data_IF_761494513157
#
_entry.id   IF_761494513157
#
_cell.length_a   1.000
_cell.length_b   1.000
_cell.length_c   1.000
_cell.angle_alpha   90.00
_cell.angle_beta   90.00
_cell.angle_gamma   90.00
#
_symmetry.space_group_name_H-M   'P 1'
#
loop_
_entity.id
_entity.type
_entity.pdbx_description
1 polymer ?
#
# COMPACT_ATOMS: atom_id res chain seq x y z
N UNK A 1 -20.94 -12.46 -0.15
CA UNK A 1 -19.18 -13.11 -0.47
C UNK A 1 -18.54 -13.17 -1.74
N UNK A 2 -17.48 -12.88 -1.73
CA UNK A 2 -16.60 -12.80 -2.80
C UNK A 2 -15.86 -13.59 -3.09
N UNK A 3 -15.84 -14.44 -4.09
CA UNK A 3 -15.32 -15.86 -4.32
C UNK A 3 -14.00 -15.33 -4.89
N UNK A 4 -12.82 -16.39 -4.72
CA UNK A 4 -11.08 -16.36 -5.15
C UNK A 4 -11.62 -16.15 -6.48
N UNK A 5 -10.88 -15.17 -7.38
CA UNK A 5 -10.54 -14.77 -8.58
C UNK A 5 -9.03 -15.09 -9.07
N UNK A 6 -8.47 -15.83 -9.19
CA UNK A 6 -6.90 -15.72 -9.56
C UNK A 6 -6.37 -14.61 -10.55
N UNK A 7 -7.44 -13.61 -11.63
CA UNK A 7 -7.33 -12.52 -11.95
C UNK A 7 -6.68 -11.47 -10.98
N UNK A 8 -7.07 -11.77 -10.01
CA UNK A 8 -7.09 -10.33 -8.89
C UNK A 8 -5.60 -10.60 -8.37
N UNK A 9 -5.79 -11.51 -8.22
CA UNK A 9 -4.08 -11.98 -7.91
C UNK A 9 -2.95 -11.61 -8.82
N UNK A 10 -3.08 -11.73 -10.09
CA UNK A 10 -2.50 -11.53 -11.53
C UNK A 10 -1.95 -9.92 -11.47
N UNK A 11 -3.68 -9.16 -11.38
CA UNK A 11 -3.69 -7.73 -11.78
C UNK A 11 -2.70 -7.20 -10.61
N UNK A 12 -2.91 -7.65 -9.41
CA UNK A 12 -2.11 -7.32 -8.02
C UNK A 12 -0.46 -7.18 -8.63
N UNK A 13 0.06 -8.64 -8.77
CA UNK A 13 1.19 -8.65 -9.05
C UNK A 13 2.07 -7.52 -10.73
N UNK A 14 0.61 -7.81 -11.06
CA UNK A 14 1.34 -7.00 -12.74
C UNK A 14 1.72 -5.35 -12.34
N UNK A 15 0.27 -5.00 -11.43
CA UNK A 15 0.23 -3.43 -11.02
C UNK A 15 1.67 -3.37 -10.03
N UNK A 16 1.72 -3.70 -9.03
CA UNK A 16 2.73 -3.89 -8.01
C UNK A 16 3.94 -4.00 -8.72
N UNK A 17 4.62 -4.63 -9.43
CA UNK A 17 5.44 -4.83 -10.18
C UNK A 17 5.99 -3.27 -11.62
N UNK A 18 5.18 -3.12 -11.90
CA UNK A 18 5.17 -2.14 -13.30
C UNK A 18 5.29 -0.99 -12.21
N UNK A 19 4.79 -0.45 -11.25
CA UNK A 19 4.63 0.86 -10.58
C UNK A 19 5.49 1.19 -9.73
N UNK A 20 6.41 0.15 -8.87
CA UNK A 20 7.99 -0.02 -8.13
C UNK A 20 9.33 0.33 -9.33
N UNK A 21 8.65 -0.06 -10.75
CA UNK A 21 9.89 -0.30 -11.44
C UNK A 21 9.60 1.26 -12.33
N UNK A 22 8.53 1.59 -12.43
CA UNK A 22 8.70 3.13 -13.64
C UNK A 22 8.86 3.92 -12.14
N UNK A 23 8.58 3.84 -10.97
CA UNK A 23 8.50 5.03 -10.00
C UNK A 23 10.28 4.87 -9.81
N UNK A 24 11.40 4.15 -9.81
CA UNK A 24 12.42 3.93 -9.49
C UNK A 24 13.32 5.17 -10.48
N UNK A 25 12.54 5.15 -11.48
CA UNK A 25 13.18 6.03 -13.22
C UNK A 25 12.59 7.30 -12.44
N UNK A 26 11.69 7.70 -11.79
CA UNK A 26 11.66 9.16 -11.39
C UNK A 26 11.66 9.47 -9.97
N UNK A 27 12.40 8.72 -9.16
CA UNK A 27 13.29 9.03 -8.00
C UNK A 27 14.39 8.62 -8.14
N UNK A 28 15.18 8.45 -9.68
CA UNK A 28 16.79 7.78 -9.32
C UNK A 28 17.83 9.03 -8.15
N UNK A 29 17.70 10.68 -8.08
CA UNK A 29 18.27 11.22 -7.48
C UNK A 29 18.51 11.00 -5.96
N UNK A 30 16.92 10.43 -5.29
CA UNK A 30 16.61 10.17 -3.80
C UNK A 30 17.34 8.57 -3.87
N UNK A 31 17.24 7.36 -4.88
CA UNK A 31 17.59 6.20 -4.97
C UNK A 31 19.16 6.35 -4.57
N UNK A 32 19.63 6.77 -5.32
CA UNK A 32 21.32 7.45 -5.42
C UNK A 32 22.03 7.47 -3.87
N UNK A 33 21.06 8.05 -2.78
CA UNK A 33 21.49 8.86 -1.93
C UNK A 33 21.09 7.50 -0.71
N UNK A 34 19.88 7.28 -0.79
CA UNK A 34 19.02 6.41 0.42
C UNK A 34 19.40 4.95 0.20
N UNK A 35 19.60 5.11 -0.56
CA UNK A 35 19.80 2.97 -1.43
C UNK A 35 20.68 3.11 -2.75
N UNK A 36 22.04 3.18 -2.34
CA UNK A 36 22.85 3.22 -3.26
C UNK A 36 23.54 1.76 -3.70
N UNK A 37 23.30 0.83 -3.45
CA UNK A 37 23.26 -0.50 -3.83
C UNK A 37 22.02 -1.07 -4.96
N UNK A 38 20.89 -0.92 -3.76
CA UNK A 38 19.85 -0.90 -5.12
C UNK A 38 19.76 -0.03 -6.42
N UNK A 39 19.83 1.57 -6.31
CA UNK A 39 20.13 1.76 -7.36
C UNK A 39 21.29 1.67 -8.16
N UNK A 40 22.45 1.25 -8.05
CA UNK A 40 23.25 0.66 -8.67
C UNK A 40 23.16 -0.44 -9.94
N UNK A 41 21.97 -1.63 -8.94
CA UNK A 41 21.38 -2.60 -9.77
C UNK A 41 20.16 -2.28 -10.67
N UNK A 42 19.49 -0.67 -10.54
CA UNK A 42 18.29 -0.78 -11.26
C UNK A 42 18.94 0.18 -12.31
N UNK A 43 20.07 0.64 -12.18
CA UNK A 43 20.43 1.49 -12.95
C UNK A 43 20.89 0.72 -14.16
N UNK A 44 21.94 -0.70 -14.05
CA UNK A 44 22.53 -1.13 -14.94
C UNK A 44 21.49 -2.06 -15.57
N UNK A 45 20.22 -2.75 -15.15
CA UNK A 45 19.21 -3.26 -15.93
C UNK A 45 17.71 -2.07 -16.50
N UNK A 46 18.13 -0.94 -16.39
CA UNK A 46 16.94 0.07 -16.52
C UNK A 46 16.19 0.08 -17.89
N UNK A 47 16.90 -0.41 -18.73
CA UNK A 47 15.94 -0.38 -20.22
C UNK A 47 14.82 -2.03 -20.03
N UNK A 48 15.71 -3.18 -19.52
CA UNK A 48 14.76 -3.93 -19.47
C UNK A 48 13.83 -3.87 -18.12
N UNK A 49 14.11 -3.47 -17.13
CA UNK A 49 12.76 -3.16 -15.92
C UNK A 49 12.03 -2.26 -16.98
N UNK A 50 12.73 -1.35 -17.18
CA UNK A 50 11.68 -0.05 -17.60
C UNK A 50 10.01 -0.66 -18.81
N UNK A 51 11.16 -1.49 -19.85
CA UNK A 51 10.21 -1.91 -21.00
C UNK A 51 8.97 -3.12 -20.20
N UNK A 52 9.94 -3.99 -19.44
CA UNK A 52 8.48 -5.08 -18.84
C UNK A 52 8.28 -4.40 -18.10
N UNK A 53 8.18 -3.18 -17.26
CA UNK A 53 7.00 -2.63 -16.62
C UNK A 53 5.88 -2.06 -17.06
N UNK A 54 6.04 -1.43 -18.34
CA UNK A 54 5.42 -1.07 -18.98
C UNK A 54 4.52 -2.10 -20.28
N UNK A 55 5.47 -3.01 -20.71
CA UNK A 55 4.64 -4.45 -21.33
C UNK A 55 3.85 -5.12 -20.29
N UNK A 56 3.84 -5.11 -18.70
CA UNK A 56 3.40 -5.65 -17.58
C UNK A 56 1.93 -4.68 -17.26
N UNK A 57 2.03 -3.41 -17.21
CA UNK A 57 1.10 -2.32 -17.20
C UNK A 57 0.08 -2.28 -18.45
N UNK A 58 0.52 -2.83 -19.36
CA UNK A 58 -0.30 -2.37 -20.40
C UNK A 58 -1.33 -4.35 -20.52
N UNK A 59 -0.47 -5.05 -20.32
CA UNK A 59 -1.30 -6.38 -19.84
C UNK A 59 -2.15 -6.37 -18.80
N UNK A 60 -2.23 -5.55 -17.66
CA UNK A 60 -2.86 -5.31 -16.60
C UNK A 60 -4.07 -4.95 -17.27
N UNK A 61 -4.08 -3.68 -17.70
CA UNK A 61 -4.91 -3.08 -17.97
C UNK A 61 -5.59 -3.56 -19.51
N UNK A 62 -5.43 -4.78 -20.17
CA UNK A 62 -5.89 -5.33 -20.79
C UNK A 62 -6.81 -6.75 -20.36
N UNK A 63 -6.43 -7.58 -19.23
CA UNK A 63 -6.89 -8.05 -18.04
C UNK A 63 -8.05 -7.38 -17.77
N UNK A 64 -7.88 -6.55 -17.16
CA UNK A 64 -8.73 -5.57 -16.64
C UNK A 64 -9.84 -5.34 -17.49
N UNK A 65 -9.74 -4.77 -18.75
CA UNK A 65 -10.76 -4.86 -20.07
C UNK A 65 -11.93 -5.74 -19.66
N UNK A 66 -10.96 -7.00 -19.66
CA UNK A 66 -12.18 -8.13 -19.42
C UNK A 66 -13.44 -8.35 -18.57
N UNK A 67 -13.03 -7.51 -17.51
CA UNK A 67 -13.99 -7.52 -16.23
C UNK A 67 -14.40 -6.43 -16.40
N UNK A 68 -14.41 -5.21 -17.40
CA UNK A 68 -15.16 -3.99 -17.67
C UNK A 68 -14.88 -2.75 -16.93
N UNK A 69 -15.60 -1.51 -17.36
CA UNK A 69 -14.60 -0.10 -17.34
C UNK A 69 -14.24 0.16 -15.64
N UNK A 70 -15.19 -0.01 -14.90
CA UNK A 70 -14.44 -0.50 -13.72
C UNK A 70 -13.54 -0.48 -12.81
N UNK A 71 -12.75 -1.95 -13.30
CA UNK A 71 -11.91 -2.43 -13.67
C UNK A 71 -10.91 -2.44 -13.74
N UNK A 72 -10.99 -1.86 -15.22
CA UNK A 72 -9.69 -0.87 -15.60
C UNK A 72 -9.02 0.23 -15.09
N UNK A 73 -10.75 1.44 -14.21
CA UNK A 73 -10.20 2.59 -13.38
C UNK A 73 -9.56 2.46 -12.31
N UNK A 74 -9.86 0.82 -12.01
CA UNK A 74 -9.49 1.16 -10.24
C UNK A 74 -7.91 0.69 -10.79
N UNK A 75 -7.43 -0.24 -11.68
CA UNK A 75 -6.18 -0.79 -12.00
C UNK A 75 -5.38 0.65 -12.42
N UNK A 76 -5.75 1.59 -12.85
CA UNK A 76 -5.18 2.56 -13.43
C UNK A 76 -4.89 3.36 -11.86
N UNK A 77 -5.48 3.57 -11.53
CA UNK A 77 -5.01 4.29 -10.46
C UNK A 77 -3.77 4.47 -9.94
N UNK A 78 -3.06 3.36 -8.97
CA UNK A 78 -1.55 3.31 -8.84
C UNK A 78 -0.69 4.37 -10.08
N UNK A 79 -0.42 4.20 -10.92
CA UNK A 79 -0.51 4.69 -12.50
C UNK A 79 -0.17 6.26 -12.53
N UNK A 80 -1.79 6.15 -12.15
CA UNK A 80 -2.47 8.17 -12.18
C UNK A 80 -1.54 9.02 -11.34
N UNK A 81 -1.97 8.10 -10.29
CA UNK A 81 -1.25 8.83 -8.83
C UNK A 81 0.04 8.63 -8.81
N UNK A 82 1.07 8.10 -9.37
CA UNK A 82 2.43 8.31 -9.59
C UNK A 82 3.05 9.21 -10.65
N UNK A 83 2.35 8.98 -11.82
CA UNK A 83 2.31 9.98 -12.70
C UNK A 83 1.71 11.87 -12.44
N UNK A 84 0.78 11.98 -11.32
CA UNK A 84 0.12 13.05 -10.92
C UNK A 84 1.28 13.36 -9.55
N UNK A 85 1.51 12.59 -9.23
CA UNK A 85 2.31 13.12 -7.63
C UNK A 85 3.47 13.32 -8.22
N UNK A 86 4.18 13.09 -9.68
CA UNK A 86 6.13 13.44 -10.20
C UNK A 86 5.58 14.38 -11.12
N UNK A 87 4.67 14.68 -12.01
CA UNK A 87 4.01 15.53 -12.90
C UNK A 87 3.97 17.52 -12.19
N UNK A 88 4.35 18.23 -12.60
CA UNK A 88 4.51 19.55 -12.34
C UNK A 88 3.23 20.00 -12.37
N UNK A 89 2.17 19.72 -11.67
CA UNK A 89 1.10 20.08 -12.11
C UNK A 89 0.88 21.83 -11.47
N UNK A 90 1.71 22.58 -10.74
CA UNK A 90 1.00 23.73 -10.38
C UNK A 90 2.03 24.32 -10.91
N UNK A 91 1.05 25.84 -11.13
CA UNK A 91 1.70 26.90 -12.21
C UNK A 91 2.98 27.92 -11.53
N UNK A 92 3.70 28.24 -12.57
CA UNK A 92 4.85 28.97 -12.43
C UNK A 92 4.69 29.66 -10.90
N UNK A 93 5.79 30.18 -10.43
CA UNK A 93 5.52 31.15 -8.97
C UNK A 93 4.25 30.71 -8.10
N UNK A 94 4.53 29.33 -7.79
CA UNK A 94 3.32 28.36 -6.74
C UNK A 94 4.76 28.00 -5.87
N UNK A 95 4.60 27.42 -4.41
CA UNK A 95 5.98 27.68 -3.58
C UNK A 95 6.26 25.91 -4.04
N UNK A 96 5.15 24.84 -4.47
CA UNK A 96 5.44 23.74 -4.98
C UNK A 96 5.41 23.74 -6.29
N UNK A 97 5.81 22.79 -6.89
CA UNK A 97 5.95 22.12 -8.69
C UNK A 97 4.91 20.92 -8.69
N UNK A 98 5.30 19.99 -7.93
CA UNK A 98 4.67 18.54 -7.55
C UNK A 98 3.97 18.47 -6.75
N UNK A 99 3.09 17.76 -6.98
CA UNK A 99 2.79 16.71 -5.73
C UNK A 99 3.57 16.48 -4.41
N UNK A 100 4.26 15.66 -4.67
CA UNK A 100 5.78 15.32 -4.03
C UNK A 100 6.18 15.95 -3.02
N UNK A 101 6.18 17.35 -3.83
CA UNK A 101 7.28 18.63 -3.06
C UNK A 101 6.47 18.92 -1.45
N UNK A 102 4.58 18.74 -1.41
CA UNK A 102 4.07 18.79 -0.40
C UNK A 102 3.77 17.53 0.45
N UNK A 103 4.65 18.21 2.23
CA UNK A 103 4.63 17.05 2.48
C UNK A 103 3.64 15.83 3.38
N UNK A 104 2.96 16.25 3.02
CA UNK A 104 1.36 15.29 3.56
C UNK A 104 0.83 14.31 2.56
N UNK A 105 0.70 15.19 1.21
CA UNK A 105 0.42 15.03 0.12
C UNK A 105 1.21 13.46 -0.33
N UNK A 106 2.27 13.77 -0.16
CA UNK A 106 3.19 12.32 -0.74
C UNK A 106 2.57 11.07 0.14
N UNK A 107 2.64 11.26 1.31
CA UNK A 107 2.19 9.85 1.76
C UNK A 107 0.72 9.68 1.69
N UNK A 108 -0.07 10.82 1.58
CA UNK A 108 -1.74 10.30 1.38
C UNK A 108 -1.76 9.62 -0.36
N UNK A 109 -1.57 10.00 -0.78
CA UNK A 109 -1.54 9.46 -2.32
C UNK A 109 -1.00 8.15 -2.49
N UNK A 110 0.19 7.76 -2.04
CA UNK A 110 0.51 6.85 -2.23
C UNK A 110 -0.35 5.79 -1.52
N UNK A 111 -0.98 6.02 -0.15
CA UNK A 111 -1.71 5.49 0.77
C UNK A 111 -3.04 5.13 0.10
N UNK A 112 -3.62 6.45 -0.63
CA UNK A 112 -4.72 6.02 -1.35
C UNK A 112 -4.87 4.88 -2.26
N UNK A 113 -3.48 4.95 -3.22
CA UNK A 113 -3.33 4.43 -4.40
C UNK A 113 -2.69 2.91 -4.38
N UNK A 114 -2.57 2.81 -3.16
CA UNK A 114 -2.47 1.25 -3.06
C UNK A 114 -3.48 0.69 -1.50
N UNK A 115 -4.06 1.30 -1.25
CA UNK A 115 -5.40 0.67 -0.74
C UNK A 115 -6.58 0.61 -1.73
N UNK A 116 -7.29 1.38 -2.61
CA UNK A 116 -7.92 1.03 -3.74
C UNK A 116 -8.12 -0.32 -4.30
N UNK A 117 -7.17 -0.92 -4.63
CA UNK A 117 -6.93 -1.75 -5.94
C UNK A 117 -7.53 -2.64 -5.08
N UNK A 118 -6.53 -3.71 -4.11
CA UNK A 118 -6.41 -4.92 -3.47
C UNK A 118 -7.80 -5.20 -2.79
N UNK A 119 -8.82 -3.72 -2.41
CA UNK A 119 -10.01 -4.06 -1.81
C UNK A 119 -10.74 -3.61 -2.89
N UNK A 120 -10.62 -3.24 -4.17
CA UNK A 120 -11.77 -3.24 -5.43
C UNK A 120 -12.28 -4.09 -6.07
N UNK A 121 -10.69 -4.25 -6.67
CA UNK A 121 -10.52 -5.27 -7.69
C UNK A 121 -11.68 -6.65 -7.23
N UNK A 122 -11.30 -7.22 -6.25
CA UNK A 122 -12.38 -8.11 -6.31
C UNK A 122 -13.95 -8.17 -5.99
N UNK A 123 -14.36 -6.65 -5.77
CA UNK A 123 -15.15 -6.27 -5.74
C UNK A 123 -15.51 -6.47 -7.11
N UNK A 124 -15.56 -5.63 -7.82
CA UNK A 124 -15.81 -5.21 -8.88
C UNK A 124 -15.64 -6.55 -9.94
N UNK A 125 -14.67 -7.44 -10.02
CA UNK A 125 -14.26 -8.31 -10.64
C UNK A 125 -15.41 -9.06 -11.05
N UNK A 126 -15.85 -9.64 -9.25
CA UNK A 126 -17.27 -10.52 -8.63
C UNK A 126 -18.56 -10.04 -9.01
N UNK A 127 -18.57 -8.49 -10.14
CA UNK A 127 -19.78 -8.05 -10.01
C UNK A 127 -20.58 -7.63 -9.30
N UNK A 128 -19.91 -7.44 -8.19
CA UNK A 128 -20.75 -6.93 -6.87
C UNK A 128 -20.25 -5.11 -6.66
N UNK A 129 -21.02 -4.64 -5.80
CA UNK A 129 -20.76 -3.23 -5.17
C UNK A 129 -19.91 -3.33 -4.16
N UNK A 130 -19.60 -2.06 -3.75
CA UNK A 130 -18.96 -2.24 -2.33
C UNK A 130 -20.02 -1.72 -1.35
N UNK A 131 -19.40 -2.06 -0.51
CA UNK A 131 -20.28 -2.12 0.81
C UNK A 131 -19.55 -1.75 2.21
N UNK A 132 -19.92 -1.72 3.19
CA UNK A 132 -19.15 -0.81 4.61
C UNK A 132 -18.03 -2.23 4.70
N UNK A 133 -18.65 -3.38 4.57
CA UNK A 133 -17.18 -4.10 4.37
C UNK A 133 -15.85 -4.02 3.85
N UNK A 134 -16.32 -3.51 2.43
CA UNK A 134 -15.24 -2.66 1.21
C UNK A 134 -14.64 -1.92 1.93
N UNK A 135 -15.34 -0.83 2.73
CA UNK A 135 -14.83 0.18 2.89
C UNK A 135 -14.16 0.68 4.45
N UNK A 136 -14.57 -0.26 5.41
CA UNK A 136 -13.37 -1.21 6.73
C UNK A 136 -12.15 -1.55 5.60
N UNK A 137 -12.63 -2.49 4.73
CA UNK A 137 -11.13 -2.72 3.94
C UNK A 137 -10.21 -1.91 3.43
N UNK A 138 -11.00 -0.81 2.67
CA UNK A 138 -10.67 0.12 2.30
C UNK A 138 -9.57 1.37 3.13
N UNK A 139 -10.49 1.36 4.64
CA UNK A 139 -9.68 2.36 5.67
C UNK A 139 -8.73 1.33 6.41
N UNK A 140 -8.45 -0.04 6.41
CA UNK A 140 -7.43 -0.50 7.39
C UNK A 140 -6.60 -0.89 5.98
N UNK A 141 -6.14 -0.93 5.11
CA UNK A 141 -5.62 -0.94 3.93
C UNK A 141 -4.99 0.48 3.69
N UNK A 142 -5.42 1.75 3.97
CA UNK A 142 -5.12 2.88 3.94
C UNK A 142 -4.65 2.98 4.99
N UNK A 143 -4.65 2.99 6.27
CA UNK A 143 -4.05 3.50 7.75
C UNK A 143 -2.66 2.52 7.74
N UNK A 144 -2.68 1.00 6.90
CA UNK A 144 -0.94 0.34 6.98
C UNK A 144 -0.54 0.99 6.10
N UNK A 145 -0.88 0.67 4.98
CA UNK A 145 0.09 1.78 4.07
C UNK A 145 0.39 3.53 4.13
N UNK A 146 -0.83 4.15 4.83
CA UNK A 146 0.43 5.28 5.28
C UNK A 146 0.71 5.32 6.14
N UNK A 147 1.30 4.51 6.99
CA UNK A 147 1.94 4.24 8.06
C UNK A 147 3.11 3.92 7.61
N UNK A 148 2.90 2.74 7.00
CA UNK A 148 4.06 2.35 6.41
C UNK A 148 5.37 3.33 5.26
N UNK A 149 4.57 4.02 4.66
CA UNK A 149 5.15 5.28 4.14
C UNK A 149 5.82 5.90 4.85
N UNK A 150 5.23 6.75 5.64
CA UNK A 150 5.62 7.64 6.58
C UNK A 150 6.73 7.11 7.74
N UNK A 151 6.81 5.97 7.93
CA UNK A 151 7.92 4.81 8.32
C UNK A 151 9.26 4.95 7.44
N UNK A 152 8.97 4.89 6.13
CA UNK A 152 9.78 5.40 5.70
C UNK A 152 10.70 6.12 5.43
N UNK A 153 9.74 7.57 4.88
CA UNK A 153 10.46 8.45 5.22
C UNK A 153 10.77 8.65 6.38
N UNK A 154 10.30 8.37 8.01
CA UNK A 154 11.29 8.60 9.07
C UNK A 154 12.29 7.94 9.30
N UNK A 155 12.96 6.51 8.05
CA UNK A 155 14.10 6.16 8.15
C UNK A 155 14.82 7.15 7.33
N UNK A 156 14.23 7.32 6.11
CA UNK A 156 14.89 8.17 5.17
C UNK A 156 15.58 9.84 5.55
N UNK A 157 14.80 10.34 6.59
CA UNK A 157 14.70 11.24 6.86
C UNK A 157 15.97 12.54 6.74
N UNK A 158 17.42 11.93 6.87
CA UNK A 158 18.40 12.64 6.66
C UNK A 158 18.90 12.85 5.02
N UNK A 159 18.37 11.97 4.22
CA UNK A 159 18.80 11.67 2.84
C UNK A 159 17.59 12.88 1.96
N UNK A 160 15.96 13.04 2.65
CA UNK A 160 15.30 13.76 2.44
C UNK A 160 15.12 15.20 2.20
N UNK A 161 16.61 15.33 4.01
CA UNK A 161 16.31 16.80 4.16
C UNK A 161 17.70 17.31 3.52
N UNK A 162 18.72 16.31 3.14
CA UNK A 162 19.74 16.73 1.72
C UNK A 162 19.38 16.88 0.90
N UNK A 163 17.97 16.56 0.44
CA UNK A 163 17.99 16.53 -1.14
C UNK A 163 16.60 16.83 -1.03
N UNK A 164 16.26 18.15 0.07
CA UNK A 164 15.70 19.31 -0.12
C UNK A 164 13.87 18.63 -0.18
N UNK A 165 13.66 17.55 0.10
CA UNK A 165 12.26 16.51 0.14
C UNK A 165 11.72 17.18 1.52
N UNK A 166 10.45 17.59 1.51
CA UNK A 166 9.67 18.08 2.65
C UNK A 166 8.73 17.09 2.94
N UNK A 167 9.47 15.98 3.64
CA UNK A 167 8.13 14.64 4.00
C UNK A 167 7.66 15.03 5.82
N UNK A 168 6.88 14.19 5.81
CA UNK A 168 6.33 14.45 7.14
C UNK A 168 7.39 14.68 8.60
N UNK A 169 8.25 13.19 9.01
CA UNK A 169 9.16 13.37 9.62
C UNK A 169 10.42 15.37 9.79
N UNK A 170 10.53 15.41 7.89
CA UNK A 170 11.16 16.45 8.01
C UNK A 170 10.31 17.61 8.66
N UNK A 171 9.37 18.41 8.47
CA UNK A 171 9.02 19.24 8.72
C UNK A 171 8.37 19.34 10.26
N UNK A 172 7.94 18.01 11.07
CA UNK A 172 7.48 17.98 12.22
C UNK A 172 8.85 17.21 13.17
N UNK A 173 9.68 16.71 13.06
CA UNK A 173 10.43 15.92 13.87
C UNK A 173 9.89 14.27 13.74
N UNK A 174 10.97 13.16 14.20
CA UNK A 174 10.54 11.70 14.61
C UNK A 174 9.45 11.71 15.69
N UNK A 175 9.84 12.57 16.98
CA UNK A 175 8.78 12.58 18.08
C UNK A 175 7.68 12.72 17.49
N UNK A 176 7.32 13.60 17.14
CA UNK A 176 5.61 14.39 16.53
C UNK A 176 5.15 13.43 15.68
N UNK A 177 5.91 12.82 14.86
CA UNK A 177 5.41 12.02 13.30
C UNK A 177 5.42 10.26 14.12
N UNK A 178 6.25 10.31 15.48
CA UNK A 178 5.54 8.92 15.95
C UNK A 178 4.42 8.84 16.68
N UNK A 179 3.67 9.96 17.09
CA UNK A 179 2.39 10.82 18.04
C UNK A 179 1.68 10.43 16.88
N UNK A 180 1.81 10.99 15.84
CA UNK A 180 0.69 11.21 14.62
C UNK A 180 0.24 9.60 14.23
N UNK A 181 1.88 8.94 13.91
CA UNK A 181 1.39 7.58 13.83
C UNK A 181 0.55 6.58 14.60
N UNK A 182 0.87 7.01 15.44
CA UNK A 182 0.26 6.13 16.81
C UNK A 182 -0.95 6.66 16.74
N UNK A 183 -1.65 7.73 16.61
CA UNK A 183 -3.15 8.34 17.18
C UNK A 183 -3.76 7.64 15.28
N UNK A 184 -3.29 7.37 14.40
CA UNK A 184 -3.59 7.24 13.03
C UNK A 184 -4.24 5.94 13.40
N UNK A 185 -3.22 4.50 13.82
CA UNK A 185 -3.44 3.86 14.01
C UNK A 185 -4.57 3.26 14.85
N UNK A 186 -4.78 3.92 16.20
CA UNK A 186 -5.97 3.74 17.08
C UNK A 186 -7.23 4.39 16.37
N UNK A 187 -7.28 5.55 15.45
CA UNK A 187 -8.40 5.77 15.34
C UNK A 187 -8.82 4.93 14.05
N UNK A 188 -7.87 4.99 13.10
CA UNK A 188 -8.62 4.09 12.24
C UNK A 188 -8.89 2.50 12.63
N UNK A 189 -7.96 2.07 13.42
CA UNK A 189 -8.41 0.19 14.29
C UNK A 189 -9.45 0.51 14.51
N UNK A 190 -9.85 1.18 15.28
CA UNK A 190 -11.03 1.80 16.55
C UNK A 190 -12.59 1.54 15.01
N UNK A 191 -12.05 2.53 14.35
CA UNK A 191 -13.19 3.14 13.30
C UNK A 191 -13.18 1.72 12.68
N UNK A 192 -12.54 0.72 12.70
CA UNK A 192 -12.24 -0.37 11.32
C UNK A 192 -13.69 -1.91 12.15
N UNK A 193 -12.84 -1.68 13.30
CA UNK A 193 -13.70 -2.74 14.16
C UNK A 193 -14.99 -2.35 14.52
N UNK A 194 -15.49 -1.11 14.92
CA UNK A 194 -16.49 -0.60 15.11
C UNK A 194 -17.71 -0.53 13.63
N UNK A 195 -16.98 -0.65 12.27
CA UNK A 195 -17.30 -1.03 11.07
C UNK A 195 -18.09 -2.51 10.85
N UNK A 196 -17.27 -2.93 11.24
CA UNK A 196 -17.07 -4.59 11.37
C UNK A 196 -17.99 -5.74 12.64
N UNK A 197 -18.26 -4.43 13.43
CA UNK A 197 -18.86 -5.30 14.59
C UNK A 197 -20.07 -6.07 14.12
N UNK A 198 -20.20 -7.37 14.44
CA UNK A 198 -21.74 -7.91 13.54
C UNK A 198 -22.01 -7.71 12.53
N UNK A 199 -20.45 -7.89 11.55
CA UNK A 199 -20.63 -8.05 10.29
C UNK A 199 -20.28 -9.00 9.86
N UNK A 200 -18.90 -9.28 10.91
CA UNK A 200 -18.14 -10.43 9.81
C UNK A 200 -17.58 -11.67 11.40
N UNK A 201 -17.27 -12.85 11.19
CA UNK A 201 -16.97 -13.40 11.98
C UNK A 201 -15.76 -13.02 13.29
N UNK A 202 -15.71 -13.38 14.41
CA UNK A 202 -14.88 -12.83 15.26
C UNK A 202 -13.41 -13.02 14.70
N UNK A 203 -13.23 -14.10 14.19
CA UNK A 203 -11.87 -14.76 13.96
C UNK A 203 -11.05 -13.34 12.88
N UNK A 204 -12.38 -12.82 12.01
CA UNK A 204 -11.37 -11.54 11.17
C UNK A 204 -11.07 -10.47 11.38
N UNK A 205 -12.34 -10.37 12.94
CA UNK A 205 -12.06 -8.78 14.09
C UNK A 205 -10.71 -9.63 14.24
N UNK A 206 -10.48 -9.97 15.19
CA UNK A 206 -8.79 -10.43 16.01
C UNK A 206 -7.87 -10.59 15.19
N UNK A 207 -7.77 -10.71 13.52
CA UNK A 207 -7.22 -10.76 12.78
C UNK A 207 -6.75 -9.05 12.31
N UNK A 208 -7.84 -8.57 12.30
CA UNK A 208 -7.59 -6.99 12.09
C UNK A 208 -6.81 -6.24 13.48
N UNK A 209 -7.58 -6.51 14.56
CA UNK A 209 -6.98 -6.42 16.01
C UNK A 209 -5.33 -7.02 16.25
N UNK A 210 -5.41 -7.69 15.82
CA UNK A 210 -3.86 -8.29 15.10
C UNK A 210 -2.79 -7.35 14.48
N UNK A 211 -3.32 -7.07 13.43
CA UNK A 211 -2.76 -6.09 12.72
C UNK A 211 -2.32 -4.80 12.99
N UNK A 212 -3.66 -3.94 13.90
CA UNK A 212 -3.36 -2.97 14.50
C UNK A 212 -2.55 -2.75 15.81
N UNK A 213 -2.26 -4.33 16.50
CA UNK A 213 -1.31 -4.28 17.58
C UNK A 213 -0.09 -4.34 16.90
N UNK A 214 0.40 -4.91 15.92
CA UNK A 214 1.57 -5.31 14.94
C UNK A 214 2.01 -3.77 14.76
N UNK A 215 1.02 -2.93 14.13
CA UNK A 215 1.52 -1.58 13.35
C UNK A 215 2.11 -1.07 14.53
N UNK A 216 1.11 -1.31 15.55
CA UNK A 216 1.61 -0.23 16.86
C UNK A 216 3.27 -0.37 17.37
N UNK A 217 3.45 -1.92 17.56
CA UNK A 217 4.28 -2.52 17.70
C UNK A 217 5.63 -1.73 16.96
N UNK A 218 5.82 -2.42 15.70
CA UNK A 218 7.03 -1.66 14.75
C UNK A 218 7.46 0.02 14.65
N UNK A 219 5.92 0.70 15.28
CA UNK A 219 5.93 2.10 15.23
C UNK A 219 6.60 2.45 16.80
N UNK A 220 6.18 1.99 17.53
CA UNK A 220 6.92 2.01 18.82
C UNK A 220 8.40 2.00 18.40
N UNK A 221 9.01 0.78 18.47
CA UNK A 221 10.26 0.52 18.34
C UNK A 221 10.88 0.66 16.95
N UNK A 222 10.13 1.80 16.03
CA UNK A 222 10.94 2.02 14.88
C UNK A 222 12.34 2.43 14.89
N UNK A 223 13.16 2.97 15.97
CA UNK A 223 14.35 3.10 16.03
C UNK A 223 15.19 2.14 15.77
N UNK A 224 15.11 0.85 16.68
CA UNK A 224 15.80 -0.49 16.04
C UNK A 224 16.09 -1.13 15.45
N UNK A 225 14.30 -0.46 14.48
CA UNK A 225 13.70 -1.62 13.31
C UNK A 225 14.59 -0.26 12.24
N UNK A 226 14.88 0.75 12.37
CA UNK A 226 15.41 1.30 11.26
C UNK A 226 16.80 1.39 10.68
N UNK A 227 17.23 0.72 12.37
CA UNK A 227 19.25 0.18 11.63
C UNK A 227 19.34 -0.72 10.69
N UNK A 228 18.31 -1.23 10.28
CA UNK A 228 18.71 -1.82 8.94
C UNK A 228 17.81 -1.62 8.16
N UNK A 229 17.76 -1.15 6.86
CA UNK A 229 17.09 -0.69 5.30
C UNK A 229 16.20 -1.96 4.89
N UNK A 230 16.63 -3.53 5.32
CA UNK A 230 16.25 -4.92 4.94
C UNK A 230 15.37 -5.35 6.38
N UNK A 231 15.48 -4.92 7.39
CA UNK A 231 14.98 -5.22 8.72
C UNK A 231 13.74 -4.25 9.02
N UNK A 232 13.59 -3.15 7.91
CA UNK A 232 12.49 -1.63 7.96
C UNK A 232 11.77 -1.95 7.10
N UNK A 233 11.74 -2.60 5.63
CA UNK A 233 10.89 -3.09 5.03
C UNK A 233 10.76 -4.36 5.26
N UNK A 234 11.23 -5.81 5.46
CA UNK A 234 10.77 -6.90 6.19
C UNK A 234 9.58 -6.46 7.19
N UNK A 235 9.69 -5.72 8.36
CA UNK A 235 8.92 -5.80 9.05
C UNK A 235 7.16 -4.70 8.90
N UNK A 236 7.56 -3.54 8.23
CA UNK A 236 6.41 -2.92 7.80
C UNK A 236 6.02 -3.53 6.72
N UNK A 237 6.67 -3.98 5.26
CA UNK A 237 5.74 -4.62 4.38
C UNK A 237 5.96 -6.03 4.50
N UNK A 238 6.27 -6.72 5.15
CA UNK A 238 6.12 -8.22 5.53
C UNK A 238 4.73 -8.40 6.60
N UNK A 239 4.08 -7.56 6.97
CA UNK A 239 3.04 -7.49 7.57
C UNK A 239 1.63 -7.94 6.60
N UNK A 240 1.77 -7.57 5.53
CA UNK A 240 0.75 -7.80 4.53
C UNK A 240 0.53 -9.50 3.78
N UNK A 241 2.03 -9.85 4.12
CA UNK A 241 2.32 -11.17 3.83
C UNK A 241 1.51 -11.83 5.26
N UNK A 242 1.76 -11.28 6.17
CA UNK A 242 1.64 -12.27 7.64
C UNK A 242 0.33 -11.96 7.79
N UNK A 243 -0.29 -10.94 8.19
CA UNK A 243 -1.72 -11.18 7.99
C UNK A 243 -2.65 -11.95 6.70
N UNK A 244 -2.28 -12.15 5.86
CA UNK A 244 -2.22 -12.77 4.32
C UNK A 244 -2.40 -14.33 4.47
N UNK A 245 -1.14 -14.86 5.31
CA UNK A 245 -1.16 -16.08 5.31
C UNK A 245 -1.98 -16.29 6.31
N UNK A 246 -2.16 -15.43 7.61
CA UNK A 246 -3.49 -15.91 8.93
C UNK A 246 -4.57 -15.60 8.26
N UNK A 247 -4.69 -15.27 7.58
CA UNK A 247 -6.29 -14.95 6.80
C UNK A 247 -6.33 -17.07 5.65
N UNK A 248 -5.27 -16.92 5.30
CA UNK A 248 -5.07 -18.55 4.85
C UNK A 248 -5.91 -19.45 5.99
N UNK A 249 -5.15 -19.41 6.62
CA UNK A 249 -5.02 -20.15 8.02
C UNK A 249 -6.64 -20.50 8.62
N UNK A 250 -7.03 -19.06 8.91
CA UNK A 250 -8.42 -18.95 9.15
C UNK A 250 -9.54 -19.74 8.61
N UNK A 251 -9.64 -18.97 7.23
CA UNK A 251 -10.28 -19.59 6.19
C UNK A 251 -10.01 -21.64 5.83
N UNK A 252 -9.00 -21.79 6.22
CA UNK A 252 -8.68 -23.12 5.94
C UNK A 252 -9.44 -23.68 7.37
N UNK A 253 -9.10 -23.58 8.40
CA UNK A 253 -9.41 -23.98 10.02
C UNK A 253 -11.26 -23.57 9.98
N UNK A 254 -11.42 -22.84 9.43
CA UNK A 254 -13.43 -22.48 9.85
C UNK A 254 -13.99 -23.56 8.66
N UNK A 255 -12.80 -24.01 7.73
CA UNK A 255 -13.48 -24.85 6.44
C UNK A 255 -13.35 -26.41 7.31
N UNK A 256 -12.00 -26.82 7.92
CA UNK A 256 -12.25 -28.14 8.77
C UNK A 256 -13.68 -27.81 9.62
N UNK A 257 -13.94 -27.13 9.76
CA UNK A 257 -15.09 -27.32 10.89
C UNK A 257 -16.33 -27.11 10.38
N UNK A 258 -16.54 -26.54 9.07
CA UNK A 258 -18.14 -26.67 8.68
C UNK A 258 -17.73 -26.94 7.00
N UNK A 259 -17.39 -28.27 6.43
CA UNK A 259 -17.41 -28.62 5.51
C UNK A 259 -18.61 -28.19 4.79
N UNK A 260 -19.67 -27.91 4.89
CA UNK A 260 -21.04 -27.86 4.31
C UNK A 260 -21.14 -26.25 3.82
N UNK A 261 -20.62 -25.26 4.48
CA UNK A 261 -20.61 -23.90 3.97
C UNK A 261 -19.81 -23.94 3.15
N UNK A 262 -18.43 -24.66 2.70
CA UNK A 262 -17.51 -24.20 1.76
C UNK A 262 -18.04 -24.51 0.26
N UNK A 263 -19.03 -25.65 -0.03
CA UNK A 263 -19.62 -25.82 -1.42
C UNK A 263 -20.31 -24.13 -1.96
N UNK A 264 -20.73 -23.80 -0.94
CA UNK A 264 -21.49 -22.26 -0.88
C UNK A 264 -20.42 -21.44 -1.41
N UNK A 265 -19.45 -21.57 -1.22
CA UNK A 265 -17.97 -20.38 -1.18
C UNK A 265 -17.32 -20.61 -2.47
N UNK A 266 -17.16 -21.47 -2.93
CA UNK A 266 -16.39 -22.08 -4.04
C UNK A 266 -17.43 -22.23 -5.22
#
# INVERSE_FOLDING_TARGET
EVSFNPAVFVLGMLITYSVYNLNRKTDESEDAINHSKRYGFTKKYERLLFSTAIGAYILALAISWLYGPAVVVISAIPLISGVVYSAPVFPRGFPYRRLKEIPVAKSLIVAVAWALPPTLLPVYIAGAFPDTITLAAILFFFSLVFINTVLFDMRDVEGDRLTGVRTIPVCIGIAATTLLLKMVNIIFGVTVVLLLWNKIPLAYIMLIVMGIFYAHWYIRNYRKISESNLLCDLIADGQFIALGLLMVVIVAVSASFNPAGIAAAI
#
